data_IF_270829665076
#
_entry.id   IF_270829665076
#
_cell.length_a   1.000
_cell.length_b   1.000
_cell.length_c   1.000
_cell.angle_alpha   90.00
_cell.angle_beta   90.00
_cell.angle_gamma   90.00
#
_symmetry.space_group_name_H-M   'P 1'
#
loop_
_entity.id
_entity.type
_entity.pdbx_description
1 polymer ?
#
# COMPACT_ATOMS: atom_id res chain seq x y z
N UNK A 1 -1.54 -11.17 13.53
CA UNK A 1 -1.16 -11.72 12.16
C UNK A 1 -0.81 -13.04 11.88
N UNK A 2 -1.19 -14.10 12.86
CA UNK A 2 -1.53 -15.41 12.55
C UNK A 2 -2.45 -15.63 11.18
N UNK A 3 -3.71 -14.72 11.21
CA UNK A 3 -4.94 -15.26 10.62
C UNK A 3 -4.48 -14.40 9.12
N UNK A 4 -3.77 -13.50 9.27
CA UNK A 4 -3.55 -13.24 7.84
C UNK A 4 -2.47 -13.76 6.96
N UNK A 5 -1.06 -14.22 7.74
CA UNK A 5 -0.16 -15.16 7.14
C UNK A 5 -0.06 -15.95 5.69
N UNK A 6 -1.11 -16.38 5.91
CA UNK A 6 -1.38 -17.32 4.48
C UNK A 6 -1.66 -16.35 3.26
N UNK A 7 -2.73 -16.04 3.49
CA UNK A 7 -3.15 -14.68 2.24
C UNK A 7 -2.14 -14.01 1.81
N UNK A 8 -1.10 -13.73 2.91
CA UNK A 8 -0.19 -12.68 2.27
C UNK A 8 1.14 -13.74 1.87
N UNK A 9 1.16 -14.65 1.87
CA UNK A 9 2.16 -15.35 1.60
C UNK A 9 1.57 -16.14 0.20
N UNK A 10 0.07 -16.50 0.08
CA UNK A 10 -0.21 -16.58 -1.62
C UNK A 10 -0.23 -15.33 -2.40
N UNK A 11 -0.29 -13.94 -1.95
CA UNK A 11 -0.15 -12.80 -2.54
C UNK A 11 1.33 -12.96 -2.70
N UNK A 12 2.40 -13.11 -2.26
CA UNK A 12 4.03 -12.72 -2.77
C UNK A 12 3.98 -14.34 -3.55
N UNK A 13 3.75 -15.46 -3.58
CA UNK A 13 3.83 -16.64 -4.15
C UNK A 13 2.83 -16.23 -5.89
N UNK A 14 1.94 -15.88 -6.24
CA UNK A 14 1.42 -15.90 -6.88
C UNK A 14 1.51 -14.26 -7.52
N UNK A 15 2.48 -13.36 -7.28
CA UNK A 15 2.71 -12.39 -7.74
C UNK A 15 1.90 -11.27 -7.86
N UNK A 16 0.51 -11.41 -7.12
CA UNK A 16 -0.19 -10.92 -7.20
C UNK A 16 -0.20 -9.38 -5.98
N UNK A 17 -0.47 -8.34 -6.51
CA UNK A 17 -0.80 -6.97 -6.16
C UNK A 17 -1.26 -6.79 -4.40
N UNK A 18 -0.84 -6.10 -3.39
CA UNK A 18 -1.90 -5.83 -2.35
C UNK A 18 -2.10 -4.81 -2.66
N UNK A 19 -3.43 -4.28 -2.76
CA UNK A 19 -3.93 -2.98 -2.74
C UNK A 19 -3.71 -2.31 -1.42
N UNK A 20 -3.79 -1.13 -1.22
CA UNK A 20 -3.81 -0.07 0.04
C UNK A 20 -4.85 0.83 -0.35
N UNK A 21 -6.03 0.48 0.45
CA UNK A 21 -7.16 1.11 0.00
C UNK A 21 -7.85 1.92 1.01
N UNK A 22 -7.39 3.38 1.03
CA UNK A 22 -7.75 4.84 1.61
C UNK A 22 -9.07 4.92 2.19
N UNK A 23 -10.07 3.88 1.24
CA UNK A 23 -11.35 4.21 2.19
C UNK A 23 -11.75 4.28 3.61
N UNK A 24 -10.61 3.19 3.91
CA UNK A 24 -10.64 2.56 5.63
C UNK A 24 -10.47 4.59 6.81
N UNK A 25 -10.11 5.23 6.19
CA UNK A 25 -10.27 6.39 6.59
C UNK A 25 -11.27 7.73 6.98
N UNK A 26 -12.22 6.85 6.03
CA UNK A 26 -13.45 7.71 6.10
C UNK A 26 -14.71 6.27 6.91
N UNK A 27 -14.35 5.16 6.92
CA UNK A 27 -15.02 4.54 7.99
C UNK A 27 -14.24 4.24 9.07
N UNK A 28 -15.22 3.75 10.20
CA UNK A 28 -14.77 3.31 11.57
C UNK A 28 -13.53 3.32 11.82
N UNK A 29 -12.97 2.01 10.87
CA UNK A 29 -11.46 1.86 11.27
C UNK A 29 -10.77 3.26 11.16
N UNK A 30 -10.99 4.53 10.32
CA UNK A 30 -9.71 5.16 10.54
C UNK A 30 -8.38 4.88 10.55
N UNK A 31 -7.98 3.80 9.50
CA UNK A 31 -6.71 3.73 9.34
C UNK A 31 -7.13 3.03 7.88
N UNK A 32 -6.16 3.24 6.52
CA UNK A 32 -6.04 1.88 5.72
C UNK A 32 -6.34 0.73 5.34
N UNK A 33 -7.14 0.27 4.42
CA UNK A 33 -7.48 -1.12 3.96
C UNK A 33 -6.33 -1.68 3.21
N UNK A 34 -4.93 -2.93 3.72
CA UNK A 34 -5.17 -3.55 5.15
C UNK A 34 -4.29 -2.77 5.92
N UNK A 35 -4.52 -2.76 7.35
CA UNK A 35 -3.53 -1.02 8.27
C UNK A 35 -1.85 -1.91 8.26
N UNK A 36 -1.16 -0.52 8.14
CA UNK A 36 -0.07 -0.39 7.82
C UNK A 36 0.73 -1.56 8.52
N UNK A 37 0.68 -2.63 9.55
CA UNK A 37 1.45 -3.22 9.81
C UNK A 37 1.25 -4.43 8.53
N UNK A 38 0.37 -4.90 8.03
CA UNK A 38 0.15 -6.01 7.16
C UNK A 38 0.66 -5.68 6.10
N UNK A 39 0.40 -4.01 5.78
CA UNK A 39 1.14 -3.99 4.77
C UNK A 39 2.95 -4.00 4.50
N UNK A 40 3.62 -3.95 6.11
CA UNK A 40 4.93 -4.13 6.52
C UNK A 40 5.05 -5.42 6.19
N UNK A 41 3.95 -6.22 6.76
CA UNK A 41 4.37 -7.49 6.56
C UNK A 41 4.23 -8.09 5.62
N UNK A 42 3.50 -7.79 4.47
CA UNK A 42 3.36 -8.21 3.29
C UNK A 42 5.13 -7.63 2.39
N UNK A 43 5.49 -6.73 2.69
CA UNK A 43 7.06 -6.32 2.43
C UNK A 43 8.02 -7.20 2.81
N UNK A 44 8.34 -7.73 4.39
CA UNK A 44 8.70 -8.61 4.94
C UNK A 44 8.88 -9.94 4.50
N UNK A 45 7.90 -10.56 3.97
CA UNK A 45 7.42 -11.42 3.10
C UNK A 45 7.86 -11.55 1.68
N UNK A 46 8.48 -10.84 1.19
CA UNK A 46 8.67 -10.42 0.09
C UNK A 46 8.39 -10.30 -0.99
N UNK A 47 7.08 -9.31 -0.52
CA UNK A 47 5.69 -8.73 -1.59
C UNK A 47 6.62 -7.76 -2.12
N UNK A 48 6.64 -7.62 -3.81
CA UNK A 48 6.68 -6.83 -4.74
C UNK A 48 5.78 -5.98 -5.35
N UNK A 49 4.39 -6.17 -5.59
CA UNK A 49 3.85 -5.45 -6.20
C UNK A 49 2.69 -5.00 -5.10
N UNK A 50 2.40 -3.59 -5.32
CA UNK A 50 1.32 -2.93 -4.63
C UNK A 50 0.46 -2.23 -5.37
N UNK A 51 -0.93 -1.56 -5.29
CA UNK A 51 -1.48 -0.55 -5.72
C UNK A 51 -2.37 0.33 -4.59
N UNK A 52 -3.08 1.00 -5.51
CA UNK A 52 -3.33 2.00 -4.08
C UNK A 52 -4.44 2.41 -4.69
N UNK A 53 -5.93 2.68 -4.08
CA UNK A 53 -7.40 3.08 -4.72
C UNK A 53 -7.97 4.26 -3.60
N UNK A 54 -8.92 4.70 -3.75
CA UNK A 54 -9.88 5.38 -2.46
C UNK A 54 -11.03 4.86 -2.44
N UNK A 55 -11.45 3.95 -3.38
CA UNK A 55 -12.63 3.08 -3.63
C UNK A 55 -13.83 4.22 -3.93
N UNK A 56 -13.86 5.03 -4.37
CA UNK A 56 -14.75 5.95 -4.89
C UNK A 56 -15.88 5.87 -5.49
N UNK A 57 -17.31 5.75 -4.43
CA UNK A 57 -18.47 6.01 -5.19
C UNK A 57 -19.47 6.84 -5.66
N UNK A 58 -18.30 8.16 -4.69
CA UNK A 58 -19.11 9.75 -5.57
C UNK A 58 -18.00 10.53 -5.53
N UNK A 59 -18.19 11.56 -6.16
CA UNK A 59 -17.01 12.35 -6.82
C UNK A 59 -15.75 12.56 -6.11
N UNK A 60 -16.65 13.32 -4.66
CA UNK A 60 -15.93 13.98 -3.29
C UNK A 60 -14.93 13.16 -2.70
N UNK A 61 -15.10 11.70 -3.26
CA UNK A 61 -14.17 10.75 -2.28
C UNK A 61 -13.00 10.25 -3.50
N UNK A 62 -12.67 11.01 -4.58
CA UNK A 62 -12.48 10.32 -5.50
C UNK A 62 -10.62 9.59 -5.36
N UNK A 63 -9.97 11.13 -4.80
CA UNK A 63 -9.28 10.41 -4.10
C UNK A 63 -8.77 11.02 -2.52
N UNK A 64 -9.85 10.62 -1.88
CA UNK A 64 -10.04 10.26 -0.49
C UNK A 64 -8.59 9.72 0.27
N UNK A 65 -7.99 10.40 0.81
CA UNK A 65 -6.69 9.63 1.71
C UNK A 65 -5.62 8.95 0.74
N UNK A 66 -5.48 9.30 -0.56
CA UNK A 66 -4.72 8.28 -1.29
C UNK A 66 -3.04 8.81 -0.79
N UNK A 67 -2.94 10.11 -0.41
CA UNK A 67 -2.05 10.53 -0.13
C UNK A 67 -1.47 9.92 1.29
N UNK A 68 -2.17 9.52 2.42
CA UNK A 68 -2.58 8.74 3.35
C UNK A 68 -1.92 7.15 3.24
N UNK A 69 -2.20 6.74 2.27
CA UNK A 69 -2.00 5.37 1.83
C UNK A 69 -0.86 5.61 1.50
N UNK A 70 -0.35 6.15 0.07
CA UNK A 70 1.17 6.83 -0.41
C UNK A 70 1.76 6.58 0.79
N UNK A 71 1.97 6.85 2.25
CA UNK A 71 2.36 7.24 3.05
C UNK A 71 2.73 5.66 3.66
N UNK A 72 1.38 5.17 3.58
CA UNK A 72 1.57 3.71 4.31
C UNK A 72 2.69 2.85 3.70
N UNK A 73 2.42 3.01 2.09
CA UNK A 73 3.57 2.41 1.45
C UNK A 73 4.61 2.26 1.13
N UNK A 74 5.04 3.90 1.53
CA UNK A 74 6.55 4.20 1.27
C UNK A 74 7.17 3.89 2.44
N UNK A 75 6.41 3.96 3.47
CA UNK A 75 6.63 3.89 4.98
C UNK A 75 7.62 1.86 5.04
N UNK A 76 6.63 0.77 4.39
CA UNK A 76 6.52 -0.34 4.40
C UNK A 76 7.83 -0.19 3.36
N UNK A 77 8.32 0.49 2.64
CA UNK A 77 9.51 0.30 1.87
C UNK A 77 9.31 0.30 0.42
N UNK A 78 7.85 0.65 -0.33
CA UNK A 78 7.48 0.49 -1.64
C UNK A 78 7.61 2.15 -2.11
N UNK A 79 8.39 1.97 -3.46
CA UNK A 79 9.15 3.32 -4.41
C UNK A 79 7.74 3.42 -5.20
N UNK A 80 7.15 2.29 -5.76
CA UNK A 80 6.08 2.81 -7.29
C UNK A 80 5.27 1.74 -6.76
N UNK A 81 3.99 2.14 -7.22
CA UNK A 81 2.98 1.10 -7.84
C UNK A 81 2.79 0.45 -8.71
N UNK A 82 2.04 -0.86 -8.79
CA UNK A 82 1.81 -1.59 -9.61
C UNK A 82 0.47 -1.14 -10.47
N UNK A 83 1.14 -0.84 -11.67
CA UNK A 83 -0.78 -0.98 -13.08
C UNK A 83 -0.39 -1.93 -13.76
N UNK A 84 -1.66 -2.28 -14.21
CA UNK A 84 -2.05 -3.66 -15.64
C UNK A 84 -3.33 -2.54 -15.97
N UNK A 85 -3.48 -2.66 -17.47
CA UNK A 85 -4.84 -2.15 -17.90
C UNK A 85 -4.36 -3.00 -19.56
N UNK A 86 -4.93 -4.60 -19.76
CA UNK A 86 -3.92 -5.40 -20.67
C UNK A 86 -2.54 -5.24 -20.31
N UNK A 87 -2.14 -6.33 -21.02
CA UNK A 87 -0.79 -7.03 -21.33
C UNK A 87 0.39 -6.67 -20.01
N UNK A 88 1.24 -6.67 -19.95
CA UNK A 88 2.30 -6.42 -19.25
C UNK A 88 2.10 -5.00 -17.91
N UNK A 89 2.99 -5.80 -16.67
CA UNK A 89 2.17 -5.10 -15.29
C UNK A 89 3.57 -3.75 -15.86
N UNK A 90 2.94 -2.62 -15.48
CA UNK A 90 4.13 -1.30 -15.97
C UNK A 90 4.17 -0.80 -14.18
N UNK A 91 5.54 -0.39 -13.83
CA UNK A 91 5.28 0.47 -12.15
C UNK A 91 5.65 1.47 -12.69
N UNK A 92 4.95 2.49 -11.94
CA UNK A 92 3.82 3.87 -11.78
C UNK A 92 5.55 4.69 -10.16
N UNK A 93 6.24 5.44 -10.11
CA UNK A 93 6.87 5.90 -9.49
C UNK A 93 5.97 6.86 -8.77
N UNK A 94 5.82 6.17 -6.82
CA UNK A 94 5.66 7.37 -6.21
C UNK A 94 5.99 8.86 -6.14
N UNK A 95 5.56 9.74 -5.81
CA UNK A 95 5.85 11.34 -5.97
C UNK A 95 7.36 11.14 -4.94
N UNK A 96 8.68 11.27 -5.29
CA UNK A 96 9.75 11.66 -4.23
C UNK A 96 9.25 12.72 -2.75
N UNK A 97 8.50 12.92 -3.30
CA UNK A 97 8.05 14.44 -2.15
C UNK A 97 7.26 13.41 -0.89
N UNK A 98 6.54 11.79 -0.98
CA UNK A 98 5.81 10.98 -0.55
C UNK A 98 6.77 10.68 0.50
N UNK A 99 8.03 9.69 -0.87
CA UNK A 99 8.95 8.93 -0.09
C UNK A 99 9.45 9.00 1.35
N UNK A 100 10.01 8.30 2.32
CA UNK A 100 10.09 8.94 3.58
C UNK A 100 11.46 9.09 3.43
N UNK A 101 12.02 9.94 3.52
CA UNK A 101 13.70 10.42 3.49
C UNK A 101 14.16 9.63 4.68
N UNK A 102 15.46 8.64 4.18
CA UNK A 102 16.17 7.64 5.29
C UNK A 102 16.17 8.21 6.18
N UNK A 103 15.93 7.76 7.76
CA UNK A 103 15.97 7.88 9.56
C UNK A 103 17.20 7.72 9.05
N UNK A 104 18.42 8.45 9.02
CA UNK A 104 19.85 8.32 9.49
C UNK A 104 19.56 8.93 10.60
N UNK A 105 18.63 9.07 11.56
CA UNK A 105 19.07 9.75 12.71
C UNK A 105 18.28 8.60 14.05
N UNK A 106 19.31 7.89 14.86
CA UNK A 106 18.86 7.98 15.90
C UNK A 106 17.86 7.01 16.54
N UNK A 107 17.63 6.14 16.99
CA UNK A 107 17.62 6.19 18.76
C UNK A 107 17.67 6.84 19.54
N UNK A 108 17.21 7.97 20.29
CA UNK A 108 17.82 8.15 21.61
C UNK A 108 16.25 8.19 22.26
#
# INVERSE_FOLDING_TARGET
MELFEPALRALVDSGTALEVNSSGYRHPAGEAYPGPPLVARYRELGGRHVTAGSDAHRARHFAWGLEAGYRVLTRAGFEALAFRRGGDRVAISIPVRLRVRGTGDGLA
#
